data_IF_512947765395
#
_entry.id   IF_512947765395
#
_cell.length_a   1.000
_cell.length_b   1.000
_cell.length_c   1.000
_cell.angle_alpha   90.00
_cell.angle_beta   90.00
_cell.angle_gamma   90.00
#
_symmetry.space_group_name_H-M   'P 1'
#
loop_
_entity.id
_entity.type
_entity.pdbx_description
1 polymer ?
#
# COMPACT_ATOMS: atom_id res chain seq x y z
N UNK A 1 -22.38 11.08 18.48
CA UNK A 1 -21.94 11.49 16.97
C UNK A 1 -20.47 11.39 16.64
N UNK A 2 -19.92 10.06 16.10
CA UNK A 2 -18.55 10.20 15.44
C UNK A 2 -17.65 11.29 15.19
N UNK A 3 -17.04 11.28 16.63
CA UNK A 3 -15.62 13.11 16.62
C UNK A 3 -14.51 12.87 15.47
N UNK A 4 -14.86 12.29 14.36
CA UNK A 4 -14.09 12.53 13.26
C UNK A 4 -14.46 13.62 12.47
N UNK A 5 -13.74 14.00 12.32
CA UNK A 5 -13.75 15.26 11.48
C UNK A 5 -14.01 14.96 10.35
N UNK A 6 -15.09 16.04 9.02
CA UNK A 6 -15.39 15.51 7.47
C UNK A 6 -14.05 15.27 7.03
N UNK A 7 -13.04 15.82 7.04
CA UNK A 7 -11.44 15.39 6.51
C UNK A 7 -11.36 13.97 7.12
N UNK A 8 -11.35 13.59 8.14
CA UNK A 8 -11.22 12.37 8.42
C UNK A 8 -12.11 10.98 8.07
N UNK A 9 -13.13 11.49 7.66
CA UNK A 9 -14.27 10.59 7.17
C UNK A 9 -13.73 10.09 5.40
N UNK A 10 -12.90 11.52 4.90
CA UNK A 10 -12.83 11.89 3.52
C UNK A 10 -11.68 10.96 3.22
N UNK A 11 -10.98 10.97 4.30
CA UNK A 11 -9.44 10.05 4.49
C UNK A 11 -9.68 8.44 4.59
N UNK A 12 -10.89 8.25 5.45
CA UNK A 12 -11.18 6.77 6.05
C UNK A 12 -11.38 6.26 4.36
N UNK A 13 -12.92 6.74 4.68
CA UNK A 13 -13.54 5.92 3.44
C UNK A 13 -13.20 5.94 1.89
N UNK A 14 -12.43 7.22 2.08
CA UNK A 14 -11.61 7.39 0.50
C UNK A 14 -10.35 6.61 0.39
N UNK A 15 -9.38 5.86 1.43
CA UNK A 15 -8.50 4.99 1.46
C UNK A 15 -8.77 3.70 1.59
N UNK A 16 -10.46 3.44 1.94
CA UNK A 16 -10.15 1.62 2.54
C UNK A 16 -10.49 1.00 1.30
N UNK A 17 -11.03 1.02 0.49
CA UNK A 17 -11.24 0.45 -0.96
C UNK A 17 -9.44 -0.18 -1.06
N UNK A 18 -8.56 0.52 -1.08
CA UNK A 18 -7.29 0.27 -1.61
C UNK A 18 -6.92 -1.11 -1.07
N UNK A 19 -7.20 -1.67 0.11
CA UNK A 19 -6.97 -2.77 1.08
C UNK A 19 -7.46 -3.39 0.19
N UNK A 20 -8.75 -3.96 -0.16
CA UNK A 20 -9.62 -5.01 -0.72
C UNK A 20 -9.19 -5.10 -2.57
N UNK A 21 -8.89 -4.45 -2.87
CA UNK A 21 -8.34 -3.50 -4.59
C UNK A 21 -7.07 -4.66 -4.57
N UNK A 22 -5.69 -4.37 -3.94
CA UNK A 22 -4.75 -4.80 -4.18
C UNK A 22 -4.84 -6.34 -3.44
N UNK A 23 -5.54 -6.76 -2.36
CA UNK A 23 -5.87 -7.90 -2.17
C UNK A 23 -6.53 -9.08 -3.69
N UNK A 24 -7.69 -8.41 -4.22
CA UNK A 24 -8.54 -8.67 -5.13
C UNK A 24 -7.02 -9.22 -6.06
N UNK A 25 -6.01 -7.59 -6.59
CA UNK A 25 -4.80 -7.98 -7.93
C UNK A 25 -3.81 -8.73 -7.50
N UNK A 26 -3.67 -8.69 -6.20
CA UNK A 26 -2.53 -9.56 -5.94
C UNK A 26 -2.81 -11.16 -5.76
N UNK A 27 -4.30 -11.66 -5.54
CA UNK A 27 -4.71 -13.12 -5.61
C UNK A 27 -5.23 -13.32 -7.33
N UNK A 28 -5.66 -12.17 -8.05
CA UNK A 28 -5.96 -12.52 -9.04
C UNK A 28 -4.84 -12.74 -10.11
N UNK A 29 -3.61 -11.69 -9.94
CA UNK A 29 -2.91 -11.34 -11.24
C UNK A 29 -1.50 -11.71 -10.71
N UNK A 30 -1.10 -11.40 -9.02
CA UNK A 30 0.36 -12.42 -8.54
C UNK A 30 0.55 -10.56 -8.55
N UNK A 31 0.17 -9.38 -8.65
CA UNK A 31 0.64 -8.27 -8.49
C UNK A 31 -0.26 -6.84 -8.87
N UNK A 32 -0.24 -5.86 -8.53
CA UNK A 32 -1.22 -4.32 -8.62
C UNK A 32 -0.87 -4.33 -10.09
N UNK A 33 -2.44 -4.49 -10.83
CA UNK A 33 -2.42 -4.14 -12.81
C UNK A 33 -2.66 -2.65 -13.03
N UNK A 34 -1.86 -1.57 -12.80
CA UNK A 34 -1.89 -0.53 -13.12
C UNK A 34 -3.37 0.33 -14.17
N UNK A 35 -3.30 -0.54 -15.62
CA UNK A 35 -4.07 -0.31 -16.01
C UNK A 35 -5.75 -0.75 -16.44
N UNK A 36 -5.93 -1.79 -15.54
CA UNK A 36 -6.70 -2.36 -15.18
C UNK A 36 -8.17 -1.16 -14.56
N UNK A 37 -9.57 -1.53 -14.60
CA UNK A 37 -10.76 -0.89 -13.61
C UNK A 37 -9.74 -1.13 -12.01
N UNK A 38 -9.71 -2.46 -11.11
CA UNK A 38 -9.39 -2.32 -10.07
C UNK A 38 -7.84 -1.68 -9.79
N UNK A 39 -6.84 -1.08 -10.74
CA UNK A 39 -6.11 -0.52 -10.73
C UNK A 39 -6.32 0.78 -10.39
N UNK A 40 -6.95 1.34 -11.58
CA UNK A 40 -7.61 2.93 -11.25
C UNK A 40 -8.19 3.22 -10.23
N UNK A 41 -8.99 2.25 -9.56
CA UNK A 41 -9.73 2.71 -8.01
C UNK A 41 -8.63 2.24 -7.29
N UNK A 42 -7.83 1.47 -7.01
CA UNK A 42 -6.49 1.60 -6.44
C UNK A 42 -5.76 2.68 -6.35
N UNK A 43 -5.50 3.39 -7.36
CA UNK A 43 -4.83 4.95 -7.78
C UNK A 43 -5.46 5.63 -7.24
N UNK A 44 -6.87 5.85 -7.25
CA UNK A 44 -8.03 6.85 -6.62
C UNK A 44 -7.96 6.86 -5.43
N UNK A 45 -7.91 5.39 -4.70
CA UNK A 45 -8.06 5.66 -3.00
C UNK A 45 -6.69 5.82 -2.38
N UNK A 46 -5.64 5.22 -3.35
CA UNK A 46 -4.45 5.54 -2.48
C UNK A 46 -3.99 7.40 -2.68
N UNK A 47 -4.41 7.72 -3.70
CA UNK A 47 -4.06 9.36 -3.70
C UNK A 47 -5.15 10.50 -2.60
N UNK A 48 -6.45 10.00 -2.80
CA UNK A 48 -7.40 10.01 -1.87
C UNK A 48 -6.73 10.06 -0.45
N UNK A 49 -6.35 9.03 -0.04
CA UNK A 49 -5.77 8.74 1.32
C UNK A 49 -3.98 9.37 1.38
N UNK A 50 -3.71 9.04 0.75
CA UNK A 50 -2.03 10.16 0.43
C UNK A 50 -2.06 11.42 0.71
N UNK A 51 -2.92 12.43 -0.17
CA UNK A 51 -2.97 13.76 0.19
C UNK A 51 -4.11 13.99 1.13
N UNK A 52 -4.87 13.28 2.28
CA UNK A 52 -5.82 13.75 3.23
C UNK A 52 -4.42 13.09 4.31
N UNK A 53 -3.83 12.55 4.56
CA UNK A 53 -2.75 12.22 5.60
C UNK A 53 -1.94 13.54 5.66
N UNK A 54 -1.76 14.07 5.19
CA UNK A 54 -1.09 15.82 5.52
C UNK A 54 -1.83 16.30 5.92
N UNK A 55 -3.14 16.85 5.57
CA UNK A 55 -4.42 17.19 6.67
C UNK A 55 -4.95 16.45 8.02
N UNK A 56 -4.73 15.12 7.91
CA UNK A 56 -4.96 14.91 9.29
C UNK A 56 -3.98 13.94 9.97
N UNK A 57 -2.57 13.48 9.59
CA UNK A 57 -1.81 13.05 10.29
C UNK A 57 -0.85 14.34 11.14
N UNK A 58 -0.95 13.92 12.60
CA UNK A 58 0.17 14.61 13.33
C UNK A 58 1.02 14.40 13.81
N UNK A 59 1.46 12.95 13.14
CA UNK A 59 2.62 12.79 13.51
C UNK A 59 3.89 12.98 11.84
N UNK A 60 4.85 13.34 12.57
CA UNK A 60 6.00 13.93 11.05
C UNK A 60 6.19 12.60 10.10
N UNK A 61 6.63 11.37 10.65
CA UNK A 61 6.31 10.08 10.28
C UNK A 61 5.44 9.47 9.35
N UNK A 62 4.53 10.04 9.70
CA UNK A 62 3.27 9.78 8.21
C UNK A 62 3.17 10.63 7.32
N UNK A 63 3.67 11.69 7.52
CA UNK A 63 3.39 12.22 6.39
C UNK A 63 4.76 12.08 5.23
N UNK A 64 5.94 11.75 6.18
CA UNK A 64 7.01 11.24 5.55
C UNK A 64 6.60 9.80 4.69
N UNK A 65 6.06 9.31 5.20
CA UNK A 65 5.41 7.65 5.11
C UNK A 65 4.40 8.04 3.62
N UNK A 66 3.76 9.21 4.02
CA UNK A 66 2.88 9.85 2.73
C UNK A 66 2.98 10.45 1.60
N UNK A 67 4.40 11.10 1.50
CA UNK A 67 5.01 11.69 0.69
C UNK A 67 5.91 10.21 -0.33
N UNK A 68 6.65 9.49 0.29
CA UNK A 68 7.16 8.35 0.17
C UNK A 68 6.27 7.77 -1.14
N UNK A 69 5.04 7.21 -0.45
CA UNK A 69 3.88 6.70 -0.77
C UNK A 69 3.37 6.57 -2.30
N UNK A 70 3.16 8.46 -2.38
CA UNK A 70 2.74 8.87 -3.52
C UNK A 70 4.09 9.15 -4.70
N UNK A 71 5.05 9.12 -4.17
CA UNK A 71 6.08 9.38 -4.89
C UNK A 71 6.28 7.97 -5.97
N UNK A 72 6.30 6.66 -4.70
CA UNK A 72 6.16 5.12 -5.49
C UNK A 72 4.92 4.89 -6.38
N UNK A 73 3.76 5.52 -5.36
CA UNK A 73 2.27 5.36 -6.72
C UNK A 73 2.74 5.80 -8.00
N UNK A 74 2.85 7.40 -8.23
CA UNK A 74 3.44 8.07 -9.28
C UNK A 74 4.12 7.07 -10.16
N UNK A 75 5.48 7.20 -9.68
CA UNK A 75 6.78 6.27 -10.19
C UNK A 75 6.00 4.51 -10.99
N UNK A 76 5.26 3.91 -9.74
CA UNK A 76 4.97 2.77 -10.47
C UNK A 76 3.91 2.98 -11.41
N UNK A 77 2.95 3.95 -11.46
CA UNK A 77 1.47 3.98 -12.66
C UNK A 77 2.53 4.54 -13.98
N UNK A 78 3.40 5.62 -13.55
CA UNK A 78 4.30 6.60 -14.83
C UNK A 78 5.45 5.44 -15.69
N UNK A 79 6.14 4.81 -14.79
CA UNK A 79 7.37 4.17 -15.28
C UNK A 79 7.33 3.04 -16.51
N UNK A 80 5.90 2.82 -16.86
CA UNK A 80 5.35 1.51 -17.83
C UNK A 80 5.35 2.63 -19.50
N UNK A 81 4.82 4.08 -19.14
CA UNK A 81 5.01 4.81 -20.84
C UNK A 81 6.32 5.25 -20.64
N UNK A 82 7.41 4.69 -19.76
CA UNK A 82 8.82 4.91 -20.54
C UNK A 82 9.65 4.03 -21.30
N UNK A 83 9.72 4.03 -22.86
CA UNK A 83 9.96 2.86 -23.35
C UNK A 83 11.14 2.31 -23.60
N UNK A 84 12.42 3.56 -23.79
CA UNK A 84 13.92 3.11 -22.85
C UNK A 84 14.13 2.06 -21.89
N UNK A 85 13.26 2.20 -20.94
CA UNK A 85 13.43 0.64 -20.37
C UNK A 85 13.21 -0.59 -20.18
N UNK A 86 12.76 -0.89 -21.24
CA UNK A 86 12.82 -1.96 -21.69
C UNK A 86 11.37 -2.72 -21.25
N UNK A 87 12.71 -4.25 -21.04
CA UNK A 87 11.65 -5.00 -19.75
C UNK A 87 11.46 -4.53 -18.77
N UNK A 88 12.86 -3.73 -18.06
CA UNK A 88 13.01 -2.97 -16.78
C UNK A 88 11.82 -2.54 -15.68
N UNK A 89 10.61 -2.16 -17.00
CA UNK A 89 9.71 -1.40 -16.93
C UNK A 89 8.88 -1.98 -15.97
N UNK A 90 8.57 -3.10 -16.28
CA UNK A 90 7.71 -4.23 -15.63
C UNK A 90 8.04 -4.87 -14.38
N UNK A 91 9.42 -4.94 -14.10
CA UNK A 91 10.21 -5.15 -12.66
C UNK A 91 9.92 -3.73 -11.86
N UNK A 92 10.15 -2.63 -12.22
CA UNK A 92 10.24 -1.26 -11.49
C UNK A 92 8.71 -1.25 -11.11
N UNK A 93 7.37 -1.19 -12.12
CA UNK A 93 6.30 -1.52 -11.37
C UNK A 93 5.90 -1.92 -10.67
N UNK A 94 6.31 -3.16 -11.49
CA UNK A 94 6.48 -4.42 -9.58
C UNK A 94 6.44 -3.84 -8.61
N UNK A 95 7.90 -3.68 -8.24
CA UNK A 95 8.65 -3.42 -7.45
C UNK A 95 8.01 -2.15 -6.65
N UNK A 96 7.46 -0.86 -6.89
CA UNK A 96 6.67 -0.01 -6.57
C UNK A 96 5.30 0.21 -6.07
N UNK A 97 4.92 -0.78 -6.95
CA UNK A 97 3.55 -0.87 -6.83
C UNK A 97 3.18 -2.09 -5.85
N UNK A 98 4.08 -3.02 -5.40
CA UNK A 98 4.46 -3.84 -3.97
C UNK A 98 4.21 -3.41 -2.57
N UNK A 99 5.29 -1.84 -2.76
CA UNK A 99 6.04 -1.04 -2.02
C UNK A 99 4.48 -0.21 -1.17
N UNK A 100 3.79 0.33 -2.79
CA UNK A 100 2.74 0.98 -2.06
C UNK A 100 1.93 0.30 -1.24
N UNK A 101 1.26 -0.98 -1.35
CA UNK A 101 1.03 -2.00 -1.21
C UNK A 101 1.30 -2.03 0.51
N UNK A 102 2.25 -2.30 1.07
CA UNK A 102 3.75 -2.02 1.86
C UNK A 102 2.97 -1.14 3.05
N UNK A 103 3.35 0.16 1.95
CA UNK A 103 3.20 1.30 2.83
C UNK A 103 1.51 1.98 3.48
N UNK A 104 0.93 1.10 2.84
CA UNK A 104 -0.43 1.33 2.82
C UNK A 104 -0.99 0.46 4.37
N UNK A 105 -0.79 -1.17 4.32
CA UNK A 105 -0.58 -1.96 5.33
C UNK A 105 0.38 -1.86 6.64
N UNK A 106 0.62 -0.80 6.69
CA UNK A 106 1.90 -0.37 8.02
C UNK A 106 0.46 0.09 9.17
N UNK A 107 0.30 1.84 8.52
CA UNK A 107 -0.86 2.57 9.71
C UNK A 107 -1.80 1.65 9.23
N UNK A 108 -2.62 0.62 8.43
CA UNK A 108 -3.95 0.32 9.14
C UNK A 108 -4.15 -0.78 9.78
N UNK A 109 -2.77 -1.65 9.50
CA UNK A 109 -2.59 -2.70 10.73
C UNK A 109 -1.83 -1.99 11.82
N UNK A 110 -1.30 -1.01 12.22
CA UNK A 110 -0.94 0.12 13.72
C UNK A 110 -2.28 0.24 13.92
N UNK A 111 -3.14 1.21 13.14
CA UNK A 111 -4.37 1.71 13.85
C UNK A 111 -5.28 0.71 13.93
N UNK A 112 -5.78 -0.84 13.45
CA UNK A 112 -6.45 -1.86 13.66
C UNK A 112 -6.37 -2.06 14.93
N UNK A 113 -5.24 -2.62 15.31
CA UNK A 113 -4.57 -3.31 16.56
C UNK A 113 -4.77 -2.44 17.89
N UNK A 114 -4.52 -0.88 17.79
CA UNK A 114 -4.85 0.22 18.56
C UNK A 114 -5.66 0.86 18.85
N UNK A 115 -7.02 0.29 18.23
CA UNK A 115 -8.73 0.48 18.32
C UNK A 115 -9.43 -0.78 18.39
N UNK A 116 -9.35 -1.94 17.82
CA UNK A 116 -10.23 -3.07 18.29
C UNK A 116 -9.18 -4.55 19.22
N UNK A 117 -9.54 -4.86 19.99
CA UNK A 117 -11.12 -4.71 20.55
C UNK A 117 -11.48 -3.52 21.04
N UNK A 118 -12.87 -2.61 20.63
CA UNK A 118 -13.70 -1.59 21.40
C UNK A 118 -13.45 -2.00 23.17
N UNK A 119 -12.61 -1.00 23.62
CA UNK A 119 -12.34 -0.70 25.13
C UNK A 119 -11.07 -1.40 25.70
N UNK A 120 -10.92 -2.28 25.11
CA UNK A 120 -9.40 -3.15 25.49
C UNK A 120 -8.67 -3.49 24.22
N UNK A 121 -7.86 -2.88 23.27
CA UNK A 121 -7.49 -2.35 22.42
C UNK A 121 -6.22 -3.85 22.67
N UNK A 122 -5.63 -4.45 21.80
CA UNK A 122 -4.66 -5.68 21.43
C UNK A 122 -3.20 -4.66 21.68
N UNK A 123 -3.00 -3.46 21.33
CA UNK A 123 -1.60 -2.87 21.57
C UNK A 123 -1.58 -1.29 21.96
N UNK A 124 -1.61 -1.47 23.32
CA UNK A 124 -1.39 0.13 24.10
C UNK A 124 -0.26 0.88 23.49
N UNK A 125 0.45 0.48 23.69
CA UNK A 125 2.07 1.12 23.39
C UNK A 125 2.41 0.42 21.81
N UNK A 126 3.43 1.30 21.34
CA UNK A 126 3.94 1.17 20.04
C UNK A 126 5.56 0.41 19.77
N UNK A 127 5.54 -0.11 21.03
CA UNK A 127 7.03 -0.60 21.17
C UNK A 127 6.56 -2.18 21.55
N UNK A 128 4.97 -2.46 21.76
CA UNK A 128 4.30 -3.81 22.01
C UNK A 128 5.22 -4.96 20.95
N UNK A 129 5.53 -6.73 21.62
CA UNK A 129 5.85 -7.01 20.55
C UNK A 129 4.40 -7.53 19.43
N UNK A 130 3.51 -7.68 19.83
CA UNK A 130 2.80 -8.07 18.70
C UNK A 130 2.55 -6.83 17.48
N UNK A 131 2.37 -5.41 18.06
CA UNK A 131 2.76 -4.85 16.80
C UNK A 131 3.94 -4.92 16.40
N UNK A 132 4.91 -5.19 16.74
CA UNK A 132 6.53 -5.25 15.81
C UNK A 132 6.65 -6.42 15.17
N UNK A 133 5.64 -7.50 15.59
CA UNK A 133 5.14 -8.92 15.15
C UNK A 133 5.24 -8.72 13.70
N UNK A 134 3.52 -7.82 13.58
CA UNK A 134 2.53 -7.90 12.77
C UNK A 134 3.31 -6.83 11.64
N UNK A 135 4.03 -5.90 12.28
CA UNK A 135 4.39 -5.47 10.82
C UNK A 135 5.76 -6.14 10.49
N UNK A 136 6.49 -6.91 11.11
CA UNK A 136 7.79 -8.00 10.98
C UNK A 136 7.27 -8.85 9.55
N UNK A 137 5.44 -9.33 9.75
CA UNK A 137 4.76 -10.09 9.14
C UNK A 137 4.53 -9.45 7.54
N UNK A 138 3.97 -8.49 7.98
CA UNK A 138 3.99 -7.89 6.94
C UNK A 138 5.02 -7.52 6.05
N UNK A 139 6.58 -7.44 6.41
CA UNK A 139 7.94 -7.40 5.75
C UNK A 139 8.30 -8.74 5.17
N UNK A 140 8.40 -9.29 5.90
CA UNK A 140 8.33 -11.22 5.23
C UNK A 140 7.60 -11.28 4.14
N UNK A 141 5.97 -11.03 4.08
CA UNK A 141 5.09 -11.19 3.23
C UNK A 141 5.30 -10.10 1.64
N UNK A 142 6.00 -9.12 1.98
CA UNK A 142 6.97 -8.09 1.13
C UNK A 142 7.59 -8.84 0.79
N UNK A 143 8.61 -9.44 1.34
CA UNK A 143 9.70 -9.73 0.82
C UNK A 143 10.12 -11.23 0.13
N UNK A 144 8.91 -11.87 0.82
CA UNK A 144 8.85 -13.48 0.31
C UNK A 144 7.66 -13.12 -1.42
N UNK A 145 6.96 -12.09 -1.64
CA UNK A 145 6.52 -12.21 -2.53
C UNK A 145 6.68 -11.42 -3.80
N UNK A 146 7.39 -10.13 -3.22
CA UNK A 146 8.25 -9.03 -4.08
C UNK A 146 9.14 -10.26 -4.82
N UNK A 147 9.85 -11.25 -4.27
CA UNK A 147 10.87 -12.35 -4.91
C UNK A 147 10.34 -12.93 -5.36
N UNK A 148 9.57 -13.89 -4.98
CA UNK A 148 7.86 -14.85 -6.01
C UNK A 148 7.93 -14.13 -7.11
N UNK A 149 7.18 -12.82 -7.45
CA UNK A 149 7.13 -11.93 -8.78
C UNK A 149 8.44 -11.17 -9.36
N UNK A 150 9.40 -11.25 -8.87
CA UNK A 150 10.50 -11.21 -9.49
C UNK A 150 10.71 -12.13 -10.52
N UNK A 151 11.28 -13.59 -9.27
CA UNK A 151 11.50 -15.10 -10.21
C UNK A 151 10.65 -14.79 -11.06
N UNK A 152 9.01 -15.02 -11.06
CA UNK A 152 8.16 -15.30 -12.30
C UNK A 152 8.56 -14.17 -13.48
N UNK A 153 8.72 -13.17 -13.40
CA UNK A 153 9.20 -12.13 -14.10
C UNK A 153 10.05 -12.72 -14.96
N UNK A 154 11.25 -13.11 -14.47
CA UNK A 154 12.83 -13.69 -14.93
C UNK A 154 12.46 -14.96 -15.51
N UNK A 155 11.87 -15.41 -15.36
CA UNK A 155 10.89 -17.00 -16.21
C UNK A 155 10.18 -16.58 -17.25
N UNK A 156 9.69 -15.63 -17.41
CA UNK A 156 8.76 -15.32 -18.51
C UNK A 156 9.39 -13.83 -19.85
N UNK A 157 10.94 -13.79 -19.18
CA UNK A 157 11.70 -13.14 -20.35
C UNK A 157 11.24 -11.47 -19.64
N UNK A 158 10.82 -11.52 -18.78
CA UNK A 158 10.51 -9.62 -18.29
C UNK A 158 8.66 -9.59 -18.05
N UNK A 159 8.20 -10.45 -18.63
CA UNK A 159 6.40 -9.80 -19.18
C UNK A 159 5.93 -10.92 -17.64
N UNK A 160 4.41 -10.12 -16.84
CA UNK A 160 3.62 -11.04 -16.94
C UNK A 160 2.85 -10.83 -18.34
N UNK A 161 2.40 -12.26 -18.14
CA UNK A 161 1.34 -12.51 -19.30
C UNK A 161 -0.07 -12.28 -18.72
#
# INVERSE_FOLDING_TARGET
>A
MSGISPLGWIHTLGSLPAIPLAIHMFIRHGRIVPRSTPGLLYLASMLIGGFTVFLVAHQPVSKIVGVITIALLLAGYGVGSINWLGRARNYLETIFLSLTAFFLMLPTVSETLRRVPDGHPFVTDLKSPILLGAQGAIAVVLVVGLSAQMIYLRRRGGNFA
#
